data_IF_897764128245
#
_entry.id   IF_897764128245
#
_cell.length_a   1.000
_cell.length_b   1.000
_cell.length_c   1.000
_cell.angle_alpha   90.00
_cell.angle_beta   90.00
_cell.angle_gamma   90.00
#
_symmetry.space_group_name_H-M   'P 1'
#
loop_
_entity.id
_entity.type
_entity.pdbx_description
1 polymer ?
#
# COMPACT_ATOMS: atom_id res chain seq x y z
N UNK A 1 -8.41 2.34 18.64
CA UNK A 1 -9.06 2.81 17.69
C UNK A 1 -9.74 2.23 16.91
N UNK A 2 -9.85 1.81 15.88
CA UNK A 2 -10.44 1.09 14.64
C UNK A 2 -9.56 -0.37 15.06
N UNK A 3 -8.82 -0.48 15.08
CA UNK A 3 -8.16 -1.95 15.00
C UNK A 3 -8.12 -2.16 16.42
N UNK A 4 -8.44 -1.69 17.54
CA UNK A 4 -8.80 -1.99 19.36
C UNK A 4 -10.48 -2.51 19.08
N UNK A 5 -11.48 -1.65 18.10
CA UNK A 5 -12.47 -2.54 18.52
C UNK A 5 -12.51 -3.31 17.52
N UNK A 6 -12.04 -3.64 16.27
CA UNK A 6 -11.84 -5.20 15.58
C UNK A 6 -11.41 -5.92 16.65
N UNK A 7 -10.67 -5.94 17.55
CA UNK A 7 -9.74 -6.62 18.62
C UNK A 7 -11.18 -7.51 19.43
N UNK A 8 -11.84 -6.30 19.73
CA UNK A 8 -13.36 -7.37 20.53
C UNK A 8 -14.05 -7.57 19.99
N UNK A 9 -14.55 -7.08 18.60
CA UNK A 9 -15.62 -7.70 17.62
C UNK A 9 -15.05 -9.16 17.14
N UNK A 10 -14.04 -9.24 17.05
CA UNK A 10 -13.45 -10.69 16.52
C UNK A 10 -13.53 -11.81 17.67
N UNK A 11 -14.10 -11.77 18.48
CA UNK A 11 -14.33 -13.02 19.44
C UNK A 11 -16.27 -13.15 19.55
N UNK A 12 -17.10 -12.65 18.05
CA UNK A 12 -18.14 -12.85 18.16
C UNK A 12 -18.14 -14.23 17.49
N UNK A 13 -19.66 -15.27 18.04
CA UNK A 13 -19.99 -16.65 17.93
C UNK A 13 -20.64 -15.94 16.09
N UNK A 14 -20.75 -16.91 15.42
CA UNK A 14 -21.68 -16.74 14.27
C UNK A 14 -22.82 -16.57 13.88
N UNK A 15 -23.21 -15.38 13.69
CA UNK A 15 -24.52 -14.87 14.16
C UNK A 15 -25.67 -16.26 13.72
N UNK A 16 -27.09 -16.07 14.31
CA UNK A 16 -27.67 -17.51 14.14
C UNK A 16 -28.18 -17.09 12.80
N UNK A 17 -28.46 -16.00 12.09
CA UNK A 17 -29.06 -15.63 10.44
C UNK A 17 -27.62 -16.67 9.54
N UNK A 18 -26.69 -16.44 10.09
CA UNK A 18 -25.56 -17.44 9.20
C UNK A 18 -24.86 -18.15 8.98
N UNK A 19 -25.48 -19.01 10.31
CA UNK A 19 -24.73 -20.15 10.67
C UNK A 19 -25.17 -21.03 9.98
N UNK A 20 -25.91 -21.35 8.91
CA UNK A 20 -25.97 -22.19 7.48
C UNK A 20 -25.47 -21.99 6.14
N UNK A 21 -24.45 -20.90 6.35
CA UNK A 21 -24.07 -20.46 5.41
C UNK A 21 -21.82 -20.27 5.12
N UNK A 22 -21.73 -20.07 6.77
CA UNK A 22 -20.55 -20.71 7.04
C UNK A 22 -19.84 -21.94 8.00
N UNK A 23 -18.83 -22.18 7.48
CA UNK A 23 -18.40 -23.34 8.59
C UNK A 23 -17.62 -22.85 9.27
N UNK A 24 -18.36 -23.36 10.32
CA UNK A 24 -17.55 -22.58 12.03
C UNK A 24 -16.04 -22.59 12.02
N UNK A 25 -15.57 -24.10 11.65
CA UNK A 25 -14.10 -24.17 11.47
C UNK A 25 -13.35 -22.81 10.91
N UNK A 26 -13.44 -22.67 9.82
CA UNK A 26 -13.06 -21.51 8.95
C UNK A 26 -13.27 -20.25 9.30
N UNK A 27 -14.67 -20.12 9.71
CA UNK A 27 -14.82 -18.90 10.41
C UNK A 27 -13.97 -18.11 11.75
N UNK A 28 -13.72 -19.06 12.34
CA UNK A 28 -12.92 -19.17 13.97
C UNK A 28 -10.93 -18.78 13.07
N UNK A 29 -10.57 -19.82 12.28
CA UNK A 29 -9.42 -19.56 11.61
C UNK A 29 -9.44 -18.32 10.92
N UNK A 30 -10.85 -17.44 10.51
CA UNK A 30 -10.22 -16.06 9.85
C UNK A 30 -10.66 -15.38 10.94
N UNK A 31 -11.07 -15.45 12.19
CA UNK A 31 -11.20 -14.43 13.25
C UNK A 31 -9.62 -14.63 14.35
N UNK A 32 -9.07 -15.89 14.17
CA UNK A 32 -7.78 -16.00 14.79
C UNK A 32 -6.87 -15.11 13.63
N UNK A 33 -6.75 -15.15 12.43
CA UNK A 33 -5.66 -14.40 11.38
C UNK A 33 -6.22 -12.96 12.11
N UNK A 34 -7.67 -12.27 11.81
CA UNK A 34 -7.69 -10.82 12.29
C UNK A 34 -7.22 -10.73 13.53
N UNK A 35 -7.34 -11.36 14.66
CA UNK A 35 -6.90 -10.91 16.14
C UNK A 35 -5.40 -10.91 15.81
N UNK A 36 -4.95 -12.01 15.40
CA UNK A 36 -3.12 -12.21 15.16
C UNK A 36 -2.65 -10.50 14.46
N UNK A 37 -3.10 -10.30 13.44
CA UNK A 37 -2.97 -8.96 13.10
C UNK A 37 -3.46 -7.55 13.69
N UNK A 38 -4.69 -7.89 14.03
CA UNK A 38 -4.60 -6.65 14.80
C UNK A 38 -3.58 -6.63 16.14
N UNK A 39 -3.03 -7.44 16.47
CA UNK A 39 -2.50 -7.27 17.90
C UNK A 39 -1.08 -7.21 17.29
N UNK A 40 -0.47 -7.74 16.29
CA UNK A 40 0.40 -7.36 15.66
C UNK A 40 0.71 -5.78 15.19
N UNK A 41 -0.43 -5.23 14.90
CA UNK A 41 -0.68 -3.89 14.19
C UNK A 41 -0.66 -2.83 15.15
N UNK A 42 -1.13 -3.12 16.67
CA UNK A 42 -1.14 -2.31 18.02
C UNK A 42 0.59 -2.55 18.43
N UNK A 43 1.16 -3.51 18.36
CA UNK A 43 2.75 -3.73 18.48
C UNK A 43 3.67 -2.28 17.67
N UNK A 44 3.16 -2.79 16.00
CA UNK A 44 4.03 -2.30 14.87
C UNK A 44 3.61 -0.27 15.24
N UNK A 45 2.07 0.47 15.27
CA UNK A 45 1.39 1.50 15.64
C UNK A 45 1.94 1.73 17.14
N UNK A 46 2.36 1.01 18.20
CA UNK A 46 3.18 1.55 19.67
C UNK A 46 4.42 1.81 19.07
N UNK A 47 5.08 1.02 18.58
CA UNK A 47 6.77 0.69 18.08
C UNK A 47 6.61 2.39 17.52
N UNK A 48 6.29 2.76 16.39
CA UNK A 48 6.28 3.66 15.46
C UNK A 48 6.29 5.26 15.98
N UNK A 49 4.98 4.79 16.71
CA UNK A 49 4.56 6.46 17.66
C UNK A 49 6.06 6.44 18.20
N UNK A 50 6.20 5.90 19.52
CA UNK A 50 7.04 5.62 20.49
C UNK A 50 8.34 6.61 19.69
N UNK A 51 8.83 6.10 18.58
CA UNK A 51 9.95 6.32 17.90
C UNK A 51 9.96 7.61 17.58
N UNK A 52 8.85 7.96 16.89
CA UNK A 52 8.33 9.41 16.38
C UNK A 52 8.60 10.07 17.67
N UNK A 53 8.02 10.11 18.46
CA UNK A 53 8.40 10.76 19.83
C UNK A 53 9.66 10.75 20.17
N UNK A 54 10.63 9.98 20.31
CA UNK A 54 11.98 9.76 20.71
C UNK A 54 12.67 10.68 19.50
N UNK A 55 12.24 10.66 18.30
CA UNK A 55 12.99 11.84 17.19
C UNK A 55 12.65 13.19 17.75
N UNK A 56 11.46 13.21 18.18
CA UNK A 56 11.39 14.67 18.57
C UNK A 56 11.60 14.86 20.16
N UNK A 57 11.76 14.34 20.92
CA UNK A 57 11.65 14.53 22.01
C UNK A 57 13.61 15.13 21.97
N UNK A 58 14.56 13.53 21.55
CA UNK A 58 15.58 14.16 21.44
C UNK A 58 16.22 14.69 20.79
N UNK A 59 15.75 15.68 19.93
CA UNK A 59 16.17 16.36 18.89
C UNK A 59 16.77 15.34 17.20
N UNK A 60 16.14 14.18 17.32
CA UNK A 60 16.73 13.66 15.63
C UNK A 60 16.46 13.96 14.45
N UNK A 61 15.37 14.41 14.32
CA UNK A 61 15.10 15.71 13.05
C UNK A 61 15.77 16.54 13.05
N UNK A 62 16.49 17.12 14.01
CA UNK A 62 17.47 18.24 14.04
C UNK A 62 18.57 17.66 13.39
N UNK A 63 18.88 16.76 13.72
CA UNK A 63 20.27 15.93 13.27
C UNK A 63 20.43 15.71 12.40
N UNK A 64 19.27 14.77 11.78
CA UNK A 64 19.12 14.64 10.69
C UNK A 64 19.23 15.98 9.84
N UNK A 65 18.67 16.85 9.85
CA UNK A 65 18.21 18.68 9.41
C UNK A 65 19.70 19.18 9.30
N UNK A 66 21.08 19.18 10.37
CA UNK A 66 22.26 19.36 10.54
C UNK A 66 23.45 18.63 9.25
N UNK A 67 22.71 16.96 9.35
CA UNK A 67 23.78 16.05 8.20
C UNK A 67 23.34 16.67 7.01
N UNK A 68 21.66 16.74 6.78
CA UNK A 68 21.46 17.31 5.28
C UNK A 68 22.59 18.12 4.93
N UNK A 69 22.13 19.27 5.89
CA UNK A 69 22.69 20.53 5.62
C UNK A 69 24.42 20.73 5.80
N UNK A 70 25.19 19.70 6.13
CA UNK A 70 26.48 19.49 6.25
C UNK A 70 26.88 18.59 4.84
N UNK A 71 25.88 18.40 4.25
CA UNK A 71 26.26 17.50 2.72
C UNK A 71 26.35 18.42 1.47
N UNK A 72 25.56 19.71 1.79
CA UNK A 72 25.24 20.64 0.19
C UNK A 72 24.31 21.78 1.16
N UNK A 73 24.67 23.02 0.55
CA UNK A 73 24.22 24.16 1.19
C UNK A 73 22.74 24.48 -0.16
N UNK A 74 22.71 23.73 -1.07
CA UNK A 74 21.19 24.28 -1.51
C UNK A 74 19.85 23.76 -1.15
N UNK A 75 19.08 24.56 -0.96
CA UNK A 75 18.21 23.98 -0.04
C UNK A 75 17.05 23.15 -1.02
N UNK A 76 16.99 22.86 -1.97
CA UNK A 76 15.93 21.69 -2.33
C UNK A 76 17.14 20.27 -1.97
N UNK A 77 18.02 20.53 -2.12
CA UNK A 77 18.89 19.28 -2.02
C UNK A 77 18.99 18.40 -0.34
N UNK A 78 19.17 19.86 0.39
CA UNK A 78 18.65 19.68 1.60
C UNK A 78 17.33 19.04 1.78
N UNK A 79 16.12 19.35 1.57
CA UNK A 79 14.81 19.07 1.67
C UNK A 79 15.22 17.56 0.99
N UNK A 80 15.18 17.42 0.27
CA UNK A 80 15.33 15.83 -0.72
C UNK A 80 16.15 15.11 0.10
N UNK A 81 17.39 15.42 0.76
CA UNK A 81 18.68 14.83 1.69
C UNK A 81 17.71 14.49 2.69
N UNK A 82 17.03 15.74 3.42
CA UNK A 82 16.11 15.04 4.60
C UNK A 82 15.18 14.26 4.81
N UNK A 83 14.76 14.18 3.63
CA UNK A 83 13.07 13.46 3.32
C UNK A 83 13.69 11.81 2.74
N UNK A 84 15.15 11.78 2.91
CA UNK A 84 15.38 10.70 2.00
C UNK A 84 16.07 9.74 2.72
N UNK A 85 16.98 10.83 4.20
CA UNK A 85 17.06 9.90 5.01
C UNK A 85 16.25 9.47 6.13
N UNK A 86 15.32 10.20 6.56
CA UNK A 86 14.42 9.54 7.21
C UNK A 86 13.78 8.53 6.13
N UNK A 87 13.41 8.64 5.02
CA UNK A 87 13.03 7.49 4.66
C UNK A 87 13.28 6.15 4.68
N UNK A 88 14.95 6.39 4.91
CA UNK A 88 15.99 5.12 4.66
C UNK A 88 15.38 4.46 6.48
N UNK A 89 15.92 5.28 7.07
CA UNK A 89 15.56 5.12 8.44
C UNK A 89 14.10 4.18 8.80
N UNK A 90 13.08 4.77 8.49
CA UNK A 90 11.91 3.96 8.18
C UNK A 90 11.76 3.02 7.65
N UNK A 91 12.07 2.72 6.19
CA UNK A 91 12.70 1.36 5.74
C UNK A 91 13.58 0.41 6.46
N UNK A 92 14.53 0.94 6.79
CA UNK A 92 15.22 -0.17 7.83
C UNK A 92 14.42 -1.15 9.08
N UNK A 93 13.33 0.25 9.35
CA UNK A 93 12.77 0.14 10.84
C UNK A 93 11.66 -1.02 10.72
N UNK A 94 11.09 -1.22 9.26
CA UNK A 94 9.74 -1.86 8.74
C UNK A 94 10.44 -2.96 8.67
N UNK A 95 11.74 -3.36 8.20
CA UNK A 95 12.15 -4.29 7.74
C UNK A 95 11.35 -5.72 8.39
N UNK A 96 12.29 -5.66 9.48
CA UNK A 96 12.00 -6.69 10.77
C UNK A 96 10.31 -7.32 10.73
N UNK A 97 9.69 -5.86 10.72
CA UNK A 97 7.93 -5.84 10.91
C UNK A 97 7.09 -6.31 9.73
N UNK A 98 7.50 -5.89 8.55
CA UNK A 98 7.28 -6.78 7.31
C UNK A 98 7.70 -8.44 7.15
N UNK A 99 8.89 -9.06 7.28
CA UNK A 99 9.38 -10.21 7.53
C UNK A 99 8.34 -10.74 8.84
N UNK A 100 8.34 -10.41 9.68
CA UNK A 100 7.63 -10.97 10.59
C UNK A 100 6.07 -11.19 10.20
N UNK A 101 5.20 -10.21 9.71
CA UNK A 101 4.29 -10.49 9.22
C UNK A 101 4.22 -11.67 7.89
N UNK A 102 4.87 -11.70 7.26
CA UNK A 102 4.78 -12.36 5.94
C UNK A 102 5.86 -13.61 5.99
N UNK A 103 6.43 -13.68 7.36
CA UNK A 103 6.97 -15.44 7.12
C UNK A 103 6.85 -15.88 8.61
N UNK A 104 6.42 -15.28 9.26
CA UNK A 104 5.09 -15.96 10.49
C UNK A 104 4.03 -15.65 10.57
N UNK A 105 3.46 -14.53 10.37
CA UNK A 105 1.59 -14.51 10.40
C UNK A 105 1.21 -15.11 9.06
N UNK A 106 1.61 -14.82 7.93
CA UNK A 106 0.91 -14.89 6.68
C UNK A 106 1.06 -16.85 6.35
N UNK A 107 2.05 -17.30 7.20
CA UNK A 107 2.43 -18.81 6.84
C UNK A 107 2.29 -19.25 7.84
N UNK A 108 1.72 -19.12 8.89
CA UNK A 108 0.89 -19.23 9.90
C UNK A 108 -0.67 -19.76 9.45
N UNK A 109 -0.79 -18.79 9.02
CA UNK A 109 -2.14 -19.04 8.22
C UNK A 109 -2.17 -19.79 6.81
N UNK A 110 -1.91 -20.29 6.30
CA UNK A 110 -1.32 -20.67 4.89
C UNK A 110 -1.76 -19.96 3.75
N UNK A 111 -1.26 -19.24 3.75
CA UNK A 111 -1.13 -17.66 3.19
C UNK A 111 -0.52 -17.12 2.01
N UNK A 112 1.10 -16.86 2.57
CA UNK A 112 2.21 -16.51 2.52
C UNK A 112 2.68 -17.63 1.08
N UNK A 113 2.94 -17.03 0.23
CA UNK A 113 3.96 -17.90 -0.56
C UNK A 113 5.06 -17.20 -1.53
N UNK A 114 4.88 -15.88 -1.04
CA UNK A 114 6.14 -15.06 -1.07
C UNK A 114 7.73 -16.14 -1.11
N UNK A 115 8.64 -16.53 -1.79
CA UNK A 115 9.78 -16.39 -1.35
C UNK A 115 10.93 -15.55 -0.50
N UNK A 116 11.88 -15.62 0.05
CA UNK A 116 12.88 -14.61 0.45
C UNK A 116 13.67 -13.43 -0.80
N UNK A 117 13.65 -14.54 -1.78
CA UNK A 117 14.34 -13.46 -2.87
C UNK A 117 13.26 -12.43 -3.36
N UNK A 118 12.51 -12.98 -3.59
CA UNK A 118 10.95 -12.29 -3.84
C UNK A 118 10.64 -10.97 -3.09
N UNK A 119 10.68 -11.57 -1.46
CA UNK A 119 10.35 -10.45 -0.61
C UNK A 119 11.20 -9.21 -0.61
N UNK A 120 12.58 -9.66 -0.45
CA UNK A 120 14.39 -8.70 -0.71
C UNK A 120 14.58 -7.74 -1.97
N UNK A 121 13.76 -8.38 -3.43
CA UNK A 121 13.47 -8.04 -4.57
C UNK A 121 12.40 -6.83 -4.55
N UNK A 122 11.07 -7.17 -3.54
CA UNK A 122 10.20 -6.11 -4.05
C UNK A 122 10.14 -4.86 -2.48
N UNK A 123 10.90 -5.32 -1.70
CA UNK A 123 11.00 -4.14 -0.54
C UNK A 123 12.37 -3.38 -1.34
N UNK A 124 13.21 -3.80 -1.98
CA UNK A 124 14.03 -2.80 -3.20
C UNK A 124 13.23 -2.34 -3.98
N UNK A 125 12.21 -2.67 -4.88
CA UNK A 125 12.20 -2.09 -5.73
C UNK A 125 10.78 -1.16 -5.23
N UNK A 126 10.35 -1.27 -3.93
CA UNK A 126 9.32 -0.13 -3.12
C UNK A 126 10.18 1.11 -2.95
N UNK A 127 11.33 0.62 -2.08
CA UNK A 127 12.24 1.62 -1.86
C UNK A 127 12.90 2.93 -3.14
N UNK A 128 12.79 2.02 -4.16
CA UNK A 128 13.76 2.94 -5.25
C UNK A 128 12.43 3.74 -5.89
N UNK A 129 10.77 3.13 -5.96
CA UNK A 129 10.02 3.84 -6.38
C UNK A 129 9.21 4.71 -5.85
N UNK A 130 9.48 4.54 -4.22
CA UNK A 130 8.70 5.68 -3.48
C UNK A 130 9.63 7.01 -3.09
N UNK A 131 11.15 6.78 -3.12
CA UNK A 131 11.83 7.26 -3.19
C UNK A 131 11.98 8.78 -4.22
N UNK A 132 11.92 7.68 -5.55
CA UNK A 132 11.09 8.22 -6.91
C UNK A 132 9.85 9.21 -6.67
N UNK A 133 9.18 9.00 -6.82
CA UNK A 133 8.31 9.44 -6.50
C UNK A 133 7.96 10.33 -5.21
N UNK A 134 8.57 9.97 -4.11
CA UNK A 134 8.53 11.42 -3.18
C UNK A 134 9.27 12.54 -3.83
N UNK A 135 10.50 11.98 -4.40
CA UNK A 135 11.34 13.37 -4.49
C UNK A 135 11.28 14.46 -5.75
N UNK A 136 10.32 13.06 -6.83
CA UNK A 136 9.22 14.50 -7.67
C UNK A 136 8.64 14.90 -6.76
N UNK A 137 7.31 14.98 -5.96
CA UNK A 137 6.30 15.33 -5.28
C UNK A 137 6.84 16.54 -4.68
N UNK A 138 7.96 16.08 -3.70
CA UNK A 138 8.61 16.95 -2.50
C UNK A 138 9.79 18.06 -3.62
N UNK A 139 10.06 18.00 -4.98
CA UNK A 139 10.49 19.07 -5.66
C UNK A 139 9.77 19.99 -5.93
N UNK A 140 8.35 19.60 -6.52
CA UNK A 140 7.37 20.20 -7.34
C UNK A 140 6.65 21.23 -6.20
N UNK A 141 6.64 20.36 -4.83
CA UNK A 141 5.97 21.48 -3.94
C UNK A 141 6.85 22.30 -3.40
N UNK A 142 8.24 22.32 -3.42
CA UNK A 142 9.55 23.06 -2.81
C UNK A 142 9.57 23.95 -3.56
N UNK A 143 9.52 24.12 -5.29
CA UNK A 143 9.47 24.91 -6.32
C UNK A 143 8.24 26.36 -6.06
N UNK A 144 7.35 25.25 -5.57
CA UNK A 144 5.99 26.12 -5.49
C UNK A 144 6.44 26.78 -4.19
N UNK A 145 6.72 26.39 -3.35
CA UNK A 145 6.64 27.48 -2.08
C UNK A 145 7.93 28.18 -2.12
N UNK A 146 9.45 28.09 -3.07
CA UNK A 146 9.65 29.19 -3.51
C UNK A 146 9.74 30.19 -4.48
N UNK A 147 8.75 29.71 -5.65
CA UNK A 147 8.53 30.55 -6.81
C UNK A 147 7.20 31.58 -6.20
N UNK A 148 6.17 30.83 -5.21
CA UNK A 148 5.08 31.07 -5.87
C UNK A 148 4.64 31.05 -4.25
N UNK A 149 5.15 32.00 -2.84
CA UNK A 149 4.35 31.89 -1.91
C UNK A 149 3.27 31.87 -1.27
N UNK A 150 3.08 33.03 -1.79
CA UNK A 150 1.59 34.13 -1.34
C UNK A 150 -0.15 32.70 -1.94
N UNK A 151 0.08 31.93 -2.93
CA UNK A 151 -0.37 30.82 -3.74
C UNK A 151 -0.23 29.58 -2.97
N UNK A 152 0.70 29.40 -2.22
CA UNK A 152 1.18 27.65 -1.98
C UNK A 152 0.25 27.05 -1.11
N UNK A 153 -0.40 27.10 -1.02
CA UNK A 153 -1.18 26.15 -0.02
C UNK A 153 -2.06 25.75 -1.21
N UNK A 154 -2.95 26.51 -2.15
CA UNK A 154 -3.92 26.23 -3.34
C UNK A 154 -3.19 25.37 -4.39
N UNK A 155 -2.07 25.75 -5.20
CA UNK A 155 -1.11 25.18 -5.78
C UNK A 155 -0.25 23.71 -5.15
N UNK A 156 -0.01 23.80 -4.01
CA UNK A 156 -0.04 22.19 -3.50
C UNK A 156 -0.89 21.50 -3.14
N UNK A 157 -2.01 22.18 -2.94
CA UNK A 157 -3.22 21.32 -3.26
C UNK A 157 -3.37 21.14 -4.68
N UNK A 158 -3.57 21.64 -5.37
CA UNK A 158 -4.02 20.87 -7.04
C UNK A 158 -2.99 20.53 -7.49
N UNK A 159 -1.30 20.64 -7.32
CA UNK A 159 -0.63 19.74 -7.23
C UNK A 159 -0.95 18.20 -7.04
N UNK A 160 -1.25 18.04 -6.06
CA UNK A 160 -1.44 16.80 -4.97
C UNK A 160 -2.98 15.84 -5.69
N UNK A 161 -3.84 16.89 -5.76
CA UNK A 161 -5.03 16.76 -6.39
C UNK A 161 -4.75 15.99 -7.87
N UNK A 162 -3.78 16.69 -8.38
CA UNK A 162 -3.77 16.09 -9.94
C UNK A 162 -2.93 14.87 -9.92
N UNK A 163 -1.74 14.99 -8.73
CA UNK A 163 -1.15 13.68 -9.02
C UNK A 163 -1.69 11.98 -8.31
N UNK A 164 -2.78 12.60 -7.65
CA UNK A 164 -3.70 11.49 -7.11
C UNK A 164 -5.00 11.26 -7.93
N UNK A 165 -5.26 12.06 -9.19
CA UNK A 165 -5.99 11.40 -10.44
C UNK A 165 -5.05 10.59 -11.65
N UNK A 166 -3.78 11.26 -11.41
CA UNK A 166 -3.01 10.62 -12.39
C UNK A 166 -2.65 9.06 -11.65
N UNK A 167 -2.46 9.16 -10.71
CA UNK A 167 -2.20 7.92 -10.34
C UNK A 167 -3.25 7.03 -9.92
N UNK A 168 -4.52 7.31 -9.77
CA UNK A 168 -5.94 6.44 -10.04
C UNK A 168 -5.77 5.94 -11.28
N UNK A 169 -5.48 7.16 -12.15
CA UNK A 169 -5.96 6.58 -13.43
C UNK A 169 -4.67 5.28 -14.63
N UNK A 170 -3.72 5.66 -13.61
CA UNK A 170 -2.52 5.14 -14.37
C UNK A 170 -2.15 3.79 -13.45
N UNK A 171 -2.11 3.76 -12.24
CA UNK A 171 -1.28 2.98 -10.98
C UNK A 171 -1.11 1.57 -11.54
N UNK A 172 -2.70 1.02 -12.46
CA UNK A 172 -2.36 -0.52 -12.37
C UNK A 172 -1.52 -0.41 -13.77
N UNK A 173 -1.05 0.75 -14.52
CA UNK A 173 -0.54 0.26 -15.84
C UNK A 173 1.08 0.96 -15.74
N UNK A 174 1.11 1.48 -14.91
CA UNK A 174 2.57 1.87 -14.59
C UNK A 174 3.69 0.95 -13.23
N UNK A 175 2.62 1.14 -12.15
CA UNK A 175 2.92 0.59 -11.09
C UNK A 175 2.96 -0.59 -10.92
N UNK A 176 1.56 -1.88 -10.71
CA UNK A 176 1.09 -3.36 -11.03
C UNK A 176 2.67 -4.08 -11.62
N UNK A 177 2.14 -3.35 -13.16
CA UNK A 177 3.65 -4.24 -13.77
C UNK A 177 5.16 -4.31 -13.20
N UNK A 178 5.47 -3.22 -12.62
CA UNK A 178 6.41 -3.93 -11.84
C UNK A 178 6.96 -4.80 -10.79
N UNK A 179 5.56 -4.78 -10.17
CA UNK A 179 5.92 -6.11 -9.31
C UNK A 179 5.19 -7.54 -9.73
N UNK A 180 4.23 -7.30 -10.35
CA UNK A 180 3.18 -8.13 -11.19
C UNK A 180 3.06 -8.78 -12.87
N UNK A 181 3.47 -9.63 -12.70
CA UNK A 181 2.99 -10.13 -14.71
C UNK A 181 1.38 -9.71 -14.81
N UNK A 182 1.14 -8.85 -15.38
CA UNK A 182 -0.24 -8.52 -16.03
C UNK A 182 -0.59 -9.48 -17.53
N UNK A 183 -1.40 -9.83 -17.56
CA UNK A 183 -2.05 -10.08 -19.13
C UNK A 183 -3.40 -9.95 -18.98
N UNK A 184 -4.31 -10.03 -20.56
CA UNK A 184 -5.22 -9.91 -20.22
C UNK A 184 -6.46 -11.79 -20.44
N UNK A 185 -7.25 -11.30 -19.85
CA UNK A 185 -7.79 -12.39 -19.69
C UNK A 185 -8.18 -13.43 -21.04
N UNK A 186 -8.02 -14.54 -21.25
CA UNK A 186 -8.19 -15.20 -22.36
C UNK A 186 -9.78 -15.39 -22.38
N UNK A 187 -10.29 -15.80 -23.28
CA UNK A 187 -11.80 -15.33 -23.89
C UNK A 187 -12.45 -16.90 -23.16
N UNK A 188 -13.50 -16.93 -22.45
CA UNK A 188 -14.02 -17.44 -22.09
C UNK A 188 -15.12 -17.59 -21.42
N UNK A 189 -16.06 -18.89 -20.14
CA UNK A 189 -17.30 -18.39 -19.62
C UNK A 189 -17.30 -17.02 -18.78
N UNK A 190 -15.82 -17.21 -17.98
CA UNK A 190 -15.49 -16.09 -16.80
C UNK A 190 -15.64 -14.50 -17.33
N UNK A 191 -15.00 -14.82 -18.50
CA UNK A 191 -14.56 -13.84 -19.21
C UNK A 191 -16.07 -12.75 -19.92
N UNK A 192 -16.84 -14.10 -20.13
CA UNK A 192 -18.13 -13.78 -20.91
C UNK A 192 -19.24 -13.09 -19.83
N UNK A 193 -19.26 -13.91 -18.33
CA UNK A 193 -20.04 -13.43 -17.75
C UNK A 193 -20.02 -11.92 -17.07
N UNK A 194 -19.03 -11.84 -16.40
CA UNK A 194 -17.88 -10.85 -16.19
C UNK A 194 -18.46 -9.31 -17.02
N UNK A 195 -18.42 -9.53 -19.03
CA UNK A 195 -18.97 -8.58 -19.75
C UNK A 195 -20.42 -8.67 -19.50
N UNK A 196 -21.08 -9.47 -19.37
CA UNK A 196 -22.48 -9.49 -19.53
C UNK A 196 -22.99 -8.72 -17.83
N UNK A 197 -22.23 -8.97 -16.99
CA UNK A 197 -22.60 -8.40 -15.89
C UNK A 197 -22.11 -6.77 -15.85
N UNK A 198 -21.48 -6.30 -16.22
CA UNK A 198 -20.83 -5.35 -16.45
C UNK A 198 -21.65 -4.54 -17.19
N UNK A 199 -22.49 -5.25 -18.90
CA UNK A 199 -23.13 -4.16 -19.19
C UNK A 199 -24.51 -3.96 -18.72
N UNK A 200 -25.16 -5.19 -17.59
CA UNK A 200 -26.18 -5.35 -16.87
C UNK A 200 -26.35 -4.12 -15.60
N UNK A 201 -25.06 -3.58 -15.26
CA UNK A 201 -24.86 -2.65 -14.58
C UNK A 201 -24.27 -1.02 -14.89
N UNK A 202 -24.69 -1.26 -16.30
CA UNK A 202 -24.26 0.06 -16.97
C UNK A 202 -22.31 0.57 -17.03
N UNK A 203 -21.42 -0.45 -16.61
CA UNK A 203 -20.32 -0.64 -15.46
C UNK A 203 -19.70 -0.61 -17.26
N UNK A 204 -18.95 0.59 -17.87
CA UNK A 204 -17.93 1.02 -19.49
C UNK A 204 -17.00 -0.20 -19.23
N UNK A 205 -16.66 -1.33 -18.98
CA UNK A 205 -15.21 -1.85 -19.01
C UNK A 205 -14.80 -1.70 -20.26
N UNK A 206 -13.47 -1.35 -19.97
CA UNK A 206 -12.51 -1.40 -20.99
C UNK A 206 -11.76 -3.10 -21.85
N UNK A 207 -11.34 -3.54 -20.60
CA UNK A 207 -10.31 -4.73 -20.54
C UNK A 207 -10.66 -5.44 -19.35
N UNK A 208 -9.99 -6.85 -18.92
CA UNK A 208 -10.35 -7.75 -17.64
C UNK A 208 -8.68 -8.48 -18.22
N UNK A 209 -7.92 -7.46 -16.87
CA UNK A 209 -6.49 -8.55 -16.91
C UNK A 209 -6.65 -9.37 -15.58
N UNK A 210 -5.66 -9.99 -15.93
CA UNK A 210 -5.19 -11.31 -14.83
C UNK A 210 -4.14 -10.85 -14.32
N UNK A 211 -3.47 -10.83 -12.87
CA UNK A 211 -2.24 -10.76 -12.53
C UNK A 211 -1.85 -12.01 -11.63
N UNK A 212 -0.21 -12.14 -11.97
CA UNK A 212 0.39 -13.27 -10.89
C UNK A 212 0.63 -13.12 -9.39
N UNK A 213 -1.20 -12.92 -8.79
CA UNK A 213 -1.07 -12.73 -7.37
C UNK A 213 -0.45 -13.74 -6.73
N UNK A 214 -0.70 -15.00 -7.01
CA UNK A 214 -0.31 -16.16 -6.36
C UNK A 214 1.03 -16.62 -6.03
N UNK A 215 2.23 -15.62 -6.79
CA UNK A 215 3.77 -15.58 -6.21
C UNK A 215 3.99 -14.90 -5.33
N UNK A 216 2.46 -14.59 -4.51
CA UNK A 216 2.67 -14.28 -3.51
C UNK A 216 1.57 -14.45 -2.08
N UNK A 217 0.61 -14.60 -2.72
CA UNK A 217 -0.23 -14.67 -1.36
C UNK A 217 -0.91 -15.89 -2.28
N UNK A 218 -1.76 -17.35 -0.97
CA UNK A 218 -2.83 -17.79 -1.97
C UNK A 218 -4.24 -17.43 -1.82
N UNK A 219 -4.53 -15.85 -1.19
CA UNK A 219 -5.56 -15.19 -1.23
C UNK A 219 -5.89 -14.74 -2.55
N UNK A 220 -7.47 -14.92 -2.76
CA UNK A 220 -7.96 -14.67 -4.57
C UNK A 220 -8.50 -12.87 -4.00
N UNK A 221 -8.05 -11.99 -4.77
CA UNK A 221 -8.81 -10.79 -4.94
C UNK A 221 -8.98 -10.54 -6.26
N UNK A 222 -9.78 -9.54 -6.50
CA UNK A 222 -10.08 -8.60 -7.20
C UNK A 222 -10.04 -6.92 -6.83
N UNK A 223 -9.81 -6.48 -7.97
CA UNK A 223 -10.40 -5.12 -8.25
C UNK A 223 -10.56 -4.05 -9.42
N UNK A 224 -11.72 -2.71 -9.54
CA UNK A 224 -11.55 -2.40 -10.57
C UNK A 224 -10.73 -0.87 -10.71
N UNK A 225 -10.31 -0.53 -11.84
CA UNK A 225 -9.39 0.65 -11.63
C UNK A 225 -9.55 1.25 -13.05
N UNK A 226 -9.29 3.21 -13.30
CA UNK A 226 -9.70 3.84 -13.96
C UNK A 226 -11.17 4.27 -14.32
N UNK A 227 -11.33 5.41 -14.52
CA UNK A 227 -12.52 6.46 -14.62
C UNK A 227 -12.82 6.71 -16.21
N UNK A 228 -14.70 6.81 -15.96
CA UNK A 228 -15.23 6.62 -17.04
C UNK A 228 -14.91 5.48 -18.17
N UNK A 229 -14.45 5.80 -19.42
CA UNK A 229 -14.82 4.88 -20.33
C UNK A 229 -13.42 3.72 -20.78
N UNK A 230 -12.29 4.27 -19.09
CA UNK A 230 -11.21 3.41 -19.33
C UNK A 230 -11.27 2.32 -18.00
N UNK A 231 -12.33 2.22 -17.86
CA UNK A 231 -12.14 1.37 -16.40
C UNK A 231 -11.79 0.06 -16.35
N UNK A 232 -10.91 -0.73 -15.82
CA UNK A 232 -11.40 -1.90 -16.09
C UNK A 232 -11.09 -3.30 -14.80
N UNK A 233 -10.78 -4.14 -14.79
CA UNK A 233 -11.04 -5.37 -14.16
C UNK A 233 -9.99 -6.31 -13.42
N UNK A 234 -9.13 -6.04 -12.84
CA UNK A 234 -7.94 -7.17 -12.45
C UNK A 234 -8.12 -8.38 -11.78
N UNK A 235 -7.97 -9.21 -11.77
CA UNK A 235 -8.15 -10.43 -10.98
C UNK A 235 -6.47 -11.25 -10.95
N UNK A 236 -6.96 -11.37 -9.87
CA UNK A 236 -5.78 -12.19 -8.71
C UNK A 236 -5.72 -14.03 -9.70
N UNK A 237 -4.94 -14.48 -10.17
CA UNK A 237 -4.59 -15.86 -10.45
C UNK A 237 -4.63 -16.96 -9.25
#
# INVERSE_FOLDING_TARGET
TLSFFFFFQSSQPIPEELKDLYDEERYQKQQSYLRTNAKFGLIVSTFSFLFVFCMFAFGGYAEIDSIARSLTSNALLVTLLFFAIIKIIDFIIDIPFDFYATFVIEERFGFNRTTKKTFVLDLLKSLLLSMLISGIILSVIFVIYEQIPDWFWLLAWASMSAFSLFMSLFYSNLIVPLFNKQTPLEEGELRNAIQVFAEKTNFKLKNIYVINGSKRSSKANAYFTGLGVKKRIVLYD
#
